data_IF_323544128470
#
_entry.id   IF_323544128470
#
_cell.length_a   1.000
_cell.length_b   1.000
_cell.length_c   1.000
_cell.angle_alpha   90.00
_cell.angle_beta   90.00
_cell.angle_gamma   90.00
#
_symmetry.space_group_name_H-M   'P 1'
#
loop_
_entity.id
_entity.type
_entity.pdbx_description
1 polymer ?
#
# COMPACT_ATOMS: atom_id res chain seq x y z
N UNK A 1 1.75 16.29 34.25
CA UNK A 1 1.45 16.83 32.99
C UNK A 1 1.36 16.23 32.24
N UNK A 2 0.02 15.69 31.39
CA UNK A 2 0.44 14.45 30.23
C UNK A 2 0.42 15.72 28.71
N UNK A 3 1.49 15.18 28.48
CA UNK A 3 1.77 15.83 27.26
C UNK A 3 0.76 15.00 25.73
N UNK A 4 -0.37 15.01 25.53
CA UNK A 4 -0.88 14.94 24.71
C UNK A 4 -0.37 15.37 22.98
N UNK A 5 0.59 14.70 22.93
CA UNK A 5 0.87 15.58 21.32
C UNK A 5 0.31 13.98 19.98
N UNK A 6 -1.33 14.09 20.09
CA UNK A 6 -1.83 13.24 19.16
C UNK A 6 -2.84 14.15 18.31
N UNK A 7 -3.14 13.77 16.94
CA UNK A 7 -3.52 15.10 16.38
C UNK A 7 -5.03 14.06 15.48
N UNK A 8 -5.79 14.10 15.47
CA UNK A 8 -6.89 13.33 15.23
C UNK A 8 -6.30 12.60 13.40
N UNK A 9 -7.19 11.69 12.86
CA UNK A 9 -6.76 10.92 11.49
C UNK A 9 -6.83 11.97 10.03
N UNK A 10 -7.71 12.85 10.50
CA UNK A 10 -7.61 13.81 9.48
C UNK A 10 -6.55 14.58 9.43
N UNK A 11 -5.67 14.58 9.85
CA UNK A 11 -4.26 15.08 9.59
C UNK A 11 -3.36 14.57 8.54
N UNK A 12 -3.82 12.83 8.37
CA UNK A 12 -3.50 12.08 7.06
C UNK A 12 -3.70 12.34 5.82
N UNK A 13 -4.84 13.34 5.66
CA UNK A 13 -5.90 13.36 4.69
C UNK A 13 -4.66 14.12 3.22
N UNK A 14 -3.61 15.06 3.54
CA UNK A 14 -2.14 15.12 3.17
C UNK A 14 -1.90 14.17 2.40
N UNK A 15 -0.88 13.80 3.62
CA UNK A 15 0.34 12.17 3.21
C UNK A 15 -0.68 11.19 2.34
N UNK A 16 -1.69 11.03 2.95
CA UNK A 16 -2.20 9.33 1.90
C UNK A 16 -2.80 10.36 0.54
N UNK A 17 -3.08 11.39 0.48
CA UNK A 17 -3.96 11.78 -0.81
C UNK A 17 -2.29 11.27 -1.79
N UNK A 18 -0.74 12.12 -1.64
CA UNK A 18 -0.09 11.92 -2.31
C UNK A 18 0.37 10.44 -2.52
N UNK A 19 0.33 9.88 -1.93
CA UNK A 19 0.25 8.21 -1.64
C UNK A 19 -0.17 7.17 -2.64
N UNK A 20 -1.43 7.57 -2.60
CA UNK A 20 -2.59 7.47 -3.61
C UNK A 20 -2.20 7.54 -5.18
N UNK A 21 -1.64 8.97 -5.20
CA UNK A 21 -1.55 9.22 -6.73
C UNK A 21 -0.06 8.49 -7.11
N UNK A 22 0.33 7.58 -6.59
CA UNK A 22 1.92 7.03 -6.95
C UNK A 22 1.80 5.68 -7.93
N UNK A 23 2.37 5.41 -8.80
CA UNK A 23 2.38 4.18 -9.41
C UNK A 23 2.76 2.98 -8.63
N UNK A 24 1.85 2.20 -7.70
CA UNK A 24 2.19 0.83 -7.24
C UNK A 24 2.69 -0.25 -7.48
N UNK A 25 3.14 -0.32 -8.79
CA UNK A 25 3.61 -1.08 -9.55
C UNK A 25 5.35 -0.86 -9.21
N UNK A 26 5.52 0.58 -8.83
CA UNK A 26 7.02 0.65 -8.71
C UNK A 26 7.08 0.57 -7.18
N UNK A 27 5.79 0.28 -6.48
CA UNK A 27 6.06 -0.18 -4.76
C UNK A 27 7.15 -1.18 -4.49
N UNK A 28 7.36 -1.39 -3.56
CA UNK A 28 8.18 -2.83 -2.75
C UNK A 28 7.31 -3.19 -1.65
N UNK A 29 7.12 -3.93 -1.52
CA UNK A 29 6.22 -5.11 -0.62
C UNK A 29 6.66 -5.96 0.38
N UNK A 30 6.70 -5.88 1.62
CA UNK A 30 7.17 -6.95 2.36
C UNK A 30 6.14 -8.04 2.90
N UNK A 31 6.33 -9.41 2.39
CA UNK A 31 4.77 -10.54 2.67
C UNK A 31 5.04 -10.38 4.46
N UNK A 32 4.31 -10.68 4.57
CA UNK A 32 3.60 -10.93 6.40
C UNK A 32 4.21 -12.12 6.58
N UNK A 33 4.04 -13.15 5.88
CA UNK A 33 4.12 -14.54 6.57
C UNK A 33 5.69 -15.24 6.02
N UNK A 34 5.86 -15.05 4.78
CA UNK A 34 7.56 -15.92 4.80
C UNK A 34 8.66 -14.35 4.75
N UNK A 35 8.24 -13.17 4.60
CA UNK A 35 9.38 -12.21 4.86
C UNK A 35 10.35 -11.69 3.15
N UNK A 36 9.49 -12.47 2.23
CA UNK A 36 10.04 -12.10 1.31
C UNK A 36 9.68 -10.50 0.99
N UNK A 37 10.85 -10.00 0.46
CA UNK A 37 10.78 -8.66 0.11
C UNK A 37 10.92 -8.19 -1.31
N UNK A 38 10.00 -7.54 -2.30
CA UNK A 38 10.17 -6.96 -3.50
C UNK A 38 9.46 -6.53 -4.49
N UNK A 39 9.52 -5.85 -5.69
CA UNK A 39 8.68 -5.41 -6.12
C UNK A 39 7.17 -5.97 -6.14
N UNK A 40 6.24 -5.04 -5.77
CA UNK A 40 4.55 -5.50 -5.88
C UNK A 40 4.12 -6.08 -7.18
N UNK A 41 4.90 -5.37 -8.50
CA UNK A 41 5.05 -5.89 -10.15
C UNK A 41 5.46 -7.34 -10.12
N UNK A 42 5.73 -7.80 -9.29
CA UNK A 42 6.46 -9.58 -9.10
C UNK A 42 5.26 -10.51 -8.00
N UNK A 43 4.33 -9.39 -7.69
CA UNK A 43 3.26 -10.44 -7.25
C UNK A 43 2.30 -11.61 -8.38
N UNK A 44 1.95 -12.80 -7.99
CA UNK A 44 0.77 -13.30 -8.82
C UNK A 44 -0.50 -12.81 -8.35
N UNK A 45 -0.64 -12.11 -9.10
CA UNK A 45 -2.37 -11.45 -9.25
C UNK A 45 -3.21 -12.24 -9.97
N UNK A 46 -4.50 -12.57 -9.37
CA UNK A 46 -5.84 -13.04 -9.81
C UNK A 46 -6.68 -12.25 -9.95
N UNK A 47 -7.18 -12.11 -11.09
CA UNK A 47 -8.36 -11.22 -11.17
C UNK A 47 -9.57 -11.79 -11.26
N UNK A 48 -9.96 -13.23 -10.70
CA UNK A 48 -10.98 -13.91 -11.34
C UNK A 48 -11.65 -14.18 -9.80
N UNK A 49 -11.17 -13.20 -8.84
CA UNK A 49 -12.16 -13.06 -7.74
C UNK A 49 -12.85 -11.97 -7.38
N UNK A 50 -14.32 -11.44 -6.19
CA UNK A 50 -14.62 -10.27 -6.33
C UNK A 50 -14.13 -9.31 -6.64
N UNK A 51 -12.24 -9.58 -6.63
CA UNK A 51 -11.71 -8.43 -7.11
C UNK A 51 -10.33 -8.71 -7.23
N UNK A 52 -9.09 -8.05 -7.68
CA UNK A 52 -7.61 -8.29 -7.55
C UNK A 52 -7.30 -8.74 -6.23
N UNK A 53 -6.53 -9.98 -6.44
CA UNK A 53 -5.97 -10.56 -5.28
C UNK A 53 -4.72 -10.81 -5.69
N UNK A 54 -3.27 -10.01 -5.04
CA UNK A 54 -2.39 -10.39 -5.57
C UNK A 54 -1.88 -11.57 -4.09
N UNK A 55 -0.85 -12.34 -4.90
CA UNK A 55 -0.33 -13.34 -3.48
C UNK A 55 1.41 -13.00 -3.77
N UNK A 56 2.07 -13.61 -2.49
CA UNK A 56 3.41 -13.75 -2.59
C UNK A 56 4.30 -14.98 -3.46
N UNK A 57 4.63 -14.55 -4.37
CA UNK A 57 5.38 -15.54 -5.12
C UNK A 57 6.13 -16.94 -4.07
N UNK A 58 6.78 -16.41 -3.64
CA UNK A 58 7.68 -17.49 -2.43
C UNK A 58 6.67 -18.21 -1.43
N UNK A 59 5.55 -17.96 -1.28
CA UNK A 59 4.88 -18.97 -0.19
C UNK A 59 3.24 -18.79 -0.79
N UNK A 60 2.37 -17.74 -1.63
CA UNK A 60 1.19 -17.86 -2.38
C UNK A 60 0.30 -17.64 -0.95
N UNK A 61 0.62 -16.84 0.00
CA UNK A 61 0.04 -16.28 0.45
C UNK A 61 -0.90 -15.08 0.07
N UNK A 62 -1.57 -14.59 0.59
CA UNK A 62 -2.64 -13.20 0.25
C UNK A 62 -1.89 -12.24 0.57
N UNK A 63 -0.82 -11.20 0.03
CA UNK A 63 -0.66 -10.05 0.71
C UNK A 63 -1.53 -9.07 0.45
N UNK A 64 -2.24 -8.91 -0.63
CA UNK A 64 -3.00 -7.34 -0.93
C UNK A 64 -3.99 -8.31 -1.85
N UNK A 65 -5.09 -7.56 -0.74
CA UNK A 65 -6.93 -7.68 -1.83
C UNK A 65 -7.13 -6.15 -2.22
N UNK A 66 -7.60 -5.83 -3.74
CA UNK A 66 -8.30 -4.52 -4.14
C UNK A 66 -9.94 -4.77 -4.71
N UNK A 67 -10.43 -4.67 -3.56
CA UNK A 67 -11.97 -4.61 -4.55
C UNK A 67 -12.82 -3.71 -4.70
N UNK A 68 -13.30 -3.16 -5.30
CA UNK A 68 -14.30 -2.14 -6.02
C UNK A 68 -15.66 -2.47 -5.99
N UNK A 69 -16.59 -1.46 -5.62
CA UNK A 69 -17.68 -1.66 -5.26
C UNK A 69 -18.37 -0.28 -6.51
N UNK A 70 -19.50 -0.15 -6.62
CA UNK A 70 -19.99 1.21 -7.24
C UNK A 70 -19.67 2.47 -6.24
N UNK A 71 -20.01 2.21 -5.07
CA UNK A 71 -19.22 3.15 -4.21
C UNK A 71 -18.47 3.17 -3.65
N UNK A 72 -17.51 2.81 -3.62
CA UNK A 72 -16.19 2.39 -2.51
C UNK A 72 -15.44 0.96 -2.86
N UNK A 73 -13.80 1.48 -2.67
CA UNK A 73 -12.95 0.80 -2.50
C UNK A 73 -12.38 0.24 -1.93
N UNK A 74 -11.95 -1.38 -1.49
CA UNK A 74 -11.42 -1.62 -0.51
C UNK A 74 -10.08 -1.56 -0.72
N UNK A 75 -9.28 -1.82 -0.19
CA UNK A 75 -7.96 -2.01 0.27
C UNK A 75 -7.10 -3.26 1.06
N UNK A 76 -7.32 -4.16 1.48
CA UNK A 76 -6.85 -4.95 2.21
C UNK A 76 -5.00 -5.24 2.41
N UNK A 77 -4.39 -5.28 3.20
CA UNK A 77 -3.11 -5.04 3.31
C UNK A 77 -2.37 -5.92 4.02
N UNK A 78 -3.55 -6.97 5.27
CA UNK A 78 -3.14 -7.58 6.44
C UNK A 78 -1.90 -8.28 6.12
N UNK A 79 -1.54 -9.10 5.06
CA UNK A 79 -0.69 -9.77 4.58
C UNK A 79 1.49 -9.15 3.71
N UNK A 80 0.93 -7.72 4.19
CA UNK A 80 1.79 -6.73 4.07
C UNK A 80 2.56 -6.42 5.32
N UNK A 81 3.53 -6.47 5.52
CA UNK A 81 4.36 -5.47 6.93
C UNK A 81 4.35 -4.20 6.59
N UNK A 82 4.31 -3.94 4.92
CA UNK A 82 4.79 -2.91 4.43
C UNK A 82 4.41 -2.65 3.14
N UNK A 83 3.85 -1.45 2.53
CA UNK A 83 4.39 -0.78 1.12
C UNK A 83 4.92 -0.15 1.41
N UNK A 84 6.10 0.12 0.58
CA UNK A 84 7.07 1.25 0.64
C UNK A 84 6.71 2.17 -1.42
N UNK A 85 6.47 3.14 -1.03
CA UNK A 85 6.09 3.62 -2.54
C UNK A 85 7.33 4.26 -2.78
N UNK A 86 7.81 4.36 -4.13
CA UNK A 86 8.72 5.56 -4.32
C UNK A 86 7.90 7.49 -4.29
N UNK A 87 8.59 8.40 -3.57
CA UNK A 87 7.96 9.84 -3.57
C UNK A 87 8.66 10.54 -4.72
N UNK A 88 8.28 11.54 -5.12
CA UNK A 88 9.01 12.29 -6.44
C UNK A 88 9.88 12.77 -4.94
N UNK A 89 11.06 13.48 -5.64
CA UNK A 89 12.08 13.99 -4.68
C UNK A 89 11.56 15.14 -4.56
N UNK A 90 11.12 16.08 -3.37
CA UNK A 90 10.92 17.12 -3.13
C UNK A 90 11.40 18.15 -4.00
N UNK A 91 10.89 18.73 -4.97
CA UNK A 91 11.28 20.41 -5.55
C UNK A 91 11.76 20.85 -4.66
N UNK A 92 13.42 21.47 -4.47
CA UNK A 92 13.59 21.99 -3.40
C UNK A 92 12.82 23.57 -3.51
N UNK A 93 11.64 24.35 -2.68
CA UNK A 93 11.12 25.10 -3.17
C UNK A 93 12.27 26.44 -3.95
N UNK A 94 11.63 26.64 -5.00
CA UNK A 94 12.88 27.86 -5.81
C UNK A 94 12.07 29.34 -5.29
N UNK A 95 12.40 29.58 -3.93
CA UNK A 95 12.36 31.08 -3.81
C UNK A 95 13.98 31.48 -4.11
#
# INVERSE_FOLDING_TARGET
>A
MADQDYTDGNMLAGPMRELFAVDLTAATGRCANCGLTGPIAQMRVYQHAPGLVARCPGCEEVVMRLVRTPTSAWLDLRGAVFVQVPMPAESPASW
#
